data_IF_896518028553
#
_entry.id   IF_896518028553
#
_cell.length_a   1.000
_cell.length_b   1.000
_cell.length_c   1.000
_cell.angle_alpha   90.00
_cell.angle_beta   90.00
_cell.angle_gamma   90.00
#
_symmetry.space_group_name_H-M   'P 1'
#
loop_
_entity.id
_entity.type
_entity.pdbx_description
1 polymer ?
#
# COMPACT_ATOMS: atom_id res chain seq x y z
N UNK A 1 27.93 -25.99 4.03
CA UNK A 1 26.68 -25.38 4.02
C UNK A 1 25.62 -26.09 5.07
N UNK A 2 24.97 -26.72 5.15
CA UNK A 2 24.58 -27.93 6.56
C UNK A 2 24.81 -27.44 7.48
N UNK A 3 26.23 -27.76 7.94
CA UNK A 3 27.13 -27.54 9.28
C UNK A 3 27.28 -26.29 9.38
N UNK A 4 27.49 -24.94 8.46
CA UNK A 4 27.34 -23.70 8.56
C UNK A 4 25.70 -22.90 8.85
N UNK A 5 25.30 -23.39 8.24
CA UNK A 5 23.57 -23.31 9.09
C UNK A 5 23.30 -23.78 10.29
N UNK A 6 23.78 -24.81 10.66
CA UNK A 6 23.46 -25.32 11.93
C UNK A 6 24.41 -24.56 12.99
N UNK A 7 25.77 -24.22 12.72
CA UNK A 7 26.59 -23.36 14.13
C UNK A 7 25.92 -22.06 13.95
N UNK A 8 25.41 -21.45 12.97
CA UNK A 8 24.38 -19.67 12.95
C UNK A 8 23.60 -19.96 13.61
N UNK A 9 22.92 -21.76 13.47
CA UNK A 9 21.58 -21.15 14.47
C UNK A 9 22.09 -21.39 15.78
N UNK A 10 22.79 -22.72 16.22
CA UNK A 10 23.15 -22.62 17.08
C UNK A 10 23.69 -21.14 17.84
N UNK A 11 24.37 -20.39 17.39
CA UNK A 11 24.74 -19.14 17.50
C UNK A 11 23.10 -17.89 17.95
N UNK A 12 22.29 -17.83 16.90
CA UNK A 12 20.91 -17.68 17.01
C UNK A 12 20.05 -17.81 18.15
N UNK A 13 20.19 -19.14 18.21
CA UNK A 13 19.30 -19.47 19.62
C UNK A 13 19.71 -19.45 21.07
N UNK A 14 21.27 -19.27 21.03
CA UNK A 14 21.85 -18.65 22.29
C UNK A 14 22.01 -17.49 22.92
N UNK A 15 21.89 -16.85 21.76
CA UNK A 15 21.93 -15.21 22.12
C UNK A 15 21.17 -14.46 21.05
N UNK A 16 20.27 -14.95 20.62
CA UNK A 16 18.52 -14.69 20.35
C UNK A 16 19.04 -13.57 19.24
N UNK A 17 18.09 -13.69 18.57
CA UNK A 17 17.85 -12.41 17.00
C UNK A 17 18.77 -11.60 16.62
N UNK A 18 19.03 -10.56 17.83
CA UNK A 18 20.00 -9.31 18.06
C UNK A 18 21.13 -9.57 18.13
N UNK A 19 21.79 -10.66 17.82
CA UNK A 19 22.92 -11.07 18.18
C UNK A 19 23.91 -10.86 16.31
N UNK A 20 22.75 -10.70 15.45
CA UNK A 20 22.44 -10.69 14.05
C UNK A 20 22.61 -9.23 13.26
N UNK A 21 22.87 -8.13 14.67
CA UNK A 21 23.28 -6.78 14.29
C UNK A 21 24.08 -6.37 15.09
N UNK A 22 25.16 -7.42 15.81
CA UNK A 22 25.88 -6.49 16.28
C UNK A 22 27.37 -7.28 15.64
N UNK A 23 27.43 -6.90 14.50
CA UNK A 23 28.73 -7.20 13.97
C UNK A 23 30.40 -7.75 14.34
N UNK A 24 30.82 -6.56 15.27
CA UNK A 24 31.93 -7.26 15.92
C UNK A 24 31.79 -8.52 16.97
N UNK A 25 30.83 -8.57 17.84
CA UNK A 25 30.43 -10.30 18.67
C UNK A 25 30.15 -11.30 17.64
N UNK A 26 29.29 -11.01 16.42
CA UNK A 26 29.02 -11.71 15.58
C UNK A 26 30.38 -12.43 15.06
N UNK A 27 31.04 -11.49 14.12
CA UNK A 27 32.10 -11.59 13.94
C UNK A 27 33.23 -12.83 14.91
N UNK A 28 33.10 -12.08 15.99
CA UNK A 28 33.93 -13.27 16.76
C UNK A 28 33.61 -14.54 17.17
N UNK A 29 32.24 -14.96 17.63
CA UNK A 29 31.37 -16.02 17.55
C UNK A 29 31.67 -16.80 16.43
N UNK A 30 31.65 -16.32 14.85
CA UNK A 30 31.58 -17.04 14.13
C UNK A 30 33.14 -17.63 13.82
N UNK A 31 34.11 -16.79 14.34
CA UNK A 31 35.76 -17.34 14.09
C UNK A 31 36.04 -18.00 15.49
N UNK A 32 35.62 -18.10 16.12
CA UNK A 32 35.42 -19.37 17.01
C UNK A 32 34.95 -20.71 16.50
N UNK A 33 33.74 -20.63 16.28
CA UNK A 33 33.03 -22.02 16.27
C UNK A 33 32.46 -22.54 14.91
N UNK A 34 32.76 -21.29 13.91
CA UNK A 34 32.45 -21.76 12.50
C UNK A 34 33.79 -22.34 11.72
N UNK A 35 34.26 -23.35 11.30
CA UNK A 35 35.54 -24.31 10.78
C UNK A 35 35.03 -24.57 9.55
N UNK A 36 34.05 -24.23 8.58
CA UNK A 36 33.77 -24.52 7.56
C UNK A 36 34.46 -24.02 6.18
N UNK A 37 34.68 -24.75 4.90
CA UNK A 37 34.49 -23.99 3.57
C UNK A 37 33.63 -22.76 3.47
N UNK A 38 32.42 -22.62 4.36
CA UNK A 38 31.63 -21.27 3.99
C UNK A 38 31.94 -20.10 4.96
N UNK A 39 33.13 -20.48 5.89
CA UNK A 39 33.30 -19.45 6.98
C UNK A 39 33.99 -18.13 6.65
N UNK A 40 34.52 -17.97 5.47
CA UNK A 40 34.75 -16.58 5.06
C UNK A 40 33.21 -15.49 4.26
N UNK A 41 32.88 -16.74 3.43
CA UNK A 41 31.76 -16.14 3.39
C UNK A 41 30.57 -15.37 4.37
N UNK A 42 30.83 -16.00 5.19
CA UNK A 42 29.73 -15.76 6.46
C UNK A 42 30.49 -14.47 6.90
N UNK A 43 31.41 -14.72 7.44
CA UNK A 43 32.56 -13.30 7.66
C UNK A 43 32.52 -11.83 6.82
N UNK A 44 32.37 -12.26 5.10
CA UNK A 44 32.15 -11.78 4.21
C UNK A 44 30.89 -11.03 3.94
N UNK A 45 29.64 -11.50 5.05
CA UNK A 45 27.83 -11.17 4.62
C UNK A 45 27.97 -10.83 5.97
N UNK A 46 28.60 -10.43 7.14
CA UNK A 46 28.69 -9.78 8.04
C UNK A 46 29.46 -8.31 8.13
N UNK A 47 30.27 -8.38 7.56
CA UNK A 47 31.38 -7.41 7.22
C UNK A 47 30.31 -5.65 5.94
N UNK A 48 29.85 -6.61 5.08
CA UNK A 48 29.21 -6.02 4.13
C UNK A 48 27.75 -5.68 4.50
N UNK A 49 27.26 -6.04 5.28
CA UNK A 49 25.37 -5.88 6.17
C UNK A 49 24.53 -6.74 5.39
N UNK A 50 25.57 -7.48 4.40
CA UNK A 50 23.89 -8.32 3.92
C UNK A 50 23.04 -9.69 4.58
N UNK A 51 24.10 -10.26 6.13
CA UNK A 51 23.41 -10.75 6.81
C UNK A 51 21.96 -9.81 7.42
N UNK A 52 22.80 -8.65 7.99
CA UNK A 52 21.62 -7.78 8.50
C UNK A 52 20.17 -7.45 7.86
N UNK A 53 20.69 -7.39 6.46
CA UNK A 53 19.45 -7.13 5.44
C UNK A 53 19.02 -8.30 5.11
N UNK A 54 19.23 -9.29 4.98
CA UNK A 54 18.63 -10.69 5.06
C UNK A 54 17.97 -10.69 6.29
N UNK A 55 18.33 -10.90 7.73
CA UNK A 55 17.66 -10.90 8.38
C UNK A 55 16.50 -9.72 8.97
N UNK A 56 16.34 -8.56 8.28
CA UNK A 56 15.75 -7.58 8.59
C UNK A 56 14.33 -7.57 7.54
N UNK A 57 14.92 -8.09 6.21
CA UNK A 57 14.36 -7.80 4.58
C UNK A 57 13.28 -8.55 4.38
N UNK A 58 13.65 -9.78 4.34
CA UNK A 58 13.52 -11.36 3.71
C UNK A 58 12.32 -11.50 4.87
N UNK A 59 11.46 -11.39 4.40
CA UNK A 59 9.93 -11.83 5.55
C UNK A 59 9.58 -13.50 5.31
N UNK A 60 9.65 -14.02 4.11
CA UNK A 60 9.59 -15.88 3.83
C UNK A 60 10.74 -16.37 3.07
N UNK A 61 10.67 -17.43 3.33
CA UNK A 61 12.07 -18.04 2.39
C UNK A 61 11.60 -18.50 0.88
N UNK A 62 10.61 -17.85 0.41
CA UNK A 62 9.90 -17.51 -1.10
C UNK A 62 10.32 -15.93 -1.83
N UNK A 63 10.63 -15.39 -0.83
CA UNK A 63 10.62 -13.82 -1.32
C UNK A 63 12.01 -13.27 -1.96
N UNK A 64 11.69 -14.53 -3.14
CA UNK A 64 13.28 -14.02 -4.36
C UNK A 64 13.12 -13.04 -4.84
N UNK A 65 12.44 -12.07 -4.85
CA UNK A 65 12.55 -10.94 -5.51
C UNK A 65 13.23 -10.30 -4.47
N UNK A 66 13.11 -9.99 -3.22
CA UNK A 66 14.24 -9.36 -2.09
C UNK A 66 15.15 -10.06 -2.28
N UNK A 67 15.91 -11.35 -2.49
CA UNK A 67 16.40 -11.85 -1.94
C UNK A 67 17.43 -11.49 -3.45
N UNK A 68 16.73 -11.56 -4.69
CA UNK A 68 17.54 -10.90 -5.94
C UNK A 68 17.99 -9.49 -5.69
N UNK A 69 17.35 -8.84 -5.18
CA UNK A 69 17.69 -7.06 -4.95
C UNK A 69 19.13 -7.45 -4.28
N UNK A 70 19.20 -8.21 -3.08
CA UNK A 70 20.14 -8.40 -1.74
C UNK A 70 21.74 -8.87 -2.99
N UNK A 71 20.99 -9.37 -3.78
CA UNK A 71 22.22 -10.83 -4.51
C UNK A 71 22.48 -9.39 -5.57
N UNK A 72 22.46 -8.48 -5.87
CA UNK A 72 22.26 -8.08 -6.94
C UNK A 72 23.42 -6.61 -6.16
N UNK A 73 23.14 -6.19 -5.04
CA UNK A 73 23.82 -4.78 -4.13
C UNK A 73 25.19 -5.44 -3.84
N UNK A 74 25.39 -7.05 -3.44
CA UNK A 74 26.32 -8.12 -3.39
C UNK A 74 27.55 -7.80 -4.62
N UNK A 75 26.85 -8.10 -5.67
CA UNK A 75 27.75 -8.23 -6.83
C UNK A 75 28.06 -7.05 -7.81
N UNK A 76 27.23 -6.09 -7.69
CA UNK A 76 27.22 -4.45 -8.32
C UNK A 76 28.38 -3.81 -7.62
N UNK A 77 28.21 -3.30 -6.11
CA UNK A 77 28.69 -3.00 -4.85
C UNK A 77 29.89 -3.55 -4.01
N UNK A 78 29.21 -5.03 -4.22
CA UNK A 78 30.38 -5.71 -3.34
C UNK A 78 31.10 -6.55 -3.83
N UNK A 79 31.06 -6.05 -5.39
CA UNK A 79 31.77 -7.24 -6.03
C UNK A 79 32.36 -8.64 -5.72
N UNK A 80 31.02 -9.15 -5.34
CA UNK A 80 30.99 -10.56 -5.01
C UNK A 80 31.02 -11.15 -6.32
N UNK A 81 31.64 -12.32 -7.08
CA UNK A 81 31.33 -13.26 -7.50
C UNK A 81 29.77 -13.92 -7.53
N UNK A 82 28.97 -14.03 -8.60
CA UNK A 82 27.91 -14.44 -8.30
C UNK A 82 27.61 -15.62 -7.82
N UNK A 83 27.86 -16.60 -7.76
CA UNK A 83 27.75 -17.94 -7.25
C UNK A 83 27.85 -17.78 -5.84
N UNK A 84 28.97 -16.96 -5.11
CA UNK A 84 29.40 -16.87 -4.01
C UNK A 84 28.14 -16.15 -3.15
N UNK A 85 27.43 -14.92 -3.80
CA UNK A 85 26.95 -13.72 -3.28
C UNK A 85 25.16 -14.76 -2.80
N UNK A 86 24.88 -15.50 -4.17
CA UNK A 86 23.95 -16.82 -4.13
C UNK A 86 24.02 -17.03 -3.22
N UNK A 87 24.97 -18.23 -2.46
CA UNK A 87 25.44 -18.92 -1.83
C UNK A 87 25.01 -18.47 -0.34
N UNK A 88 25.70 -17.16 -0.39
CA UNK A 88 25.62 -16.13 0.80
C UNK A 88 23.72 -16.27 1.60
N UNK A 89 23.43 -15.99 0.33
CA UNK A 89 21.90 -15.58 0.76
C UNK A 89 21.63 -17.03 0.63
N UNK A 90 21.57 -17.94 0.48
CA UNK A 90 20.98 -19.42 0.84
C UNK A 90 21.27 -19.57 2.33
N UNK A 91 22.45 -19.55 2.41
CA UNK A 91 23.18 -19.98 3.87
C UNK A 91 22.02 -19.09 4.73
N UNK A 92 21.93 -17.62 4.93
CA UNK A 92 21.18 -17.02 5.65
C UNK A 92 20.02 -17.22 5.72
N UNK A 93 19.34 -17.50 4.71
CA UNK A 93 17.64 -17.77 4.49
C UNK A 93 17.57 -19.06 5.72
N UNK A 94 18.75 -20.10 4.87
CA UNK A 94 18.34 -21.08 5.56
C UNK A 94 18.70 -21.06 6.70
N UNK A 95 19.44 -20.36 7.50
CA UNK A 95 19.67 -19.96 8.88
C UNK A 95 18.29 -18.95 9.16
N UNK A 96 17.69 -18.27 8.98
CA UNK A 96 16.50 -17.81 9.16
C UNK A 96 15.24 -18.45 9.50
N UNK A 97 15.34 -19.49 8.70
CA UNK A 97 13.98 -19.99 8.47
C UNK A 97 13.63 -21.36 8.56
N UNK A 98 14.84 -22.22 8.45
CA UNK A 98 15.12 -23.45 8.71
C UNK A 98 16.07 -24.26 7.92
N UNK A 99 16.68 -25.62 8.09
CA UNK A 99 17.56 -25.93 7.25
C UNK A 99 17.06 -26.65 6.33
N UNK A 100 15.68 -27.14 6.66
CA UNK A 100 14.69 -28.17 5.95
C UNK A 100 14.71 -27.48 4.48
N UNK A 101 14.49 -26.06 4.64
CA UNK A 101 14.08 -25.33 2.85
C UNK A 101 14.65 -25.93 1.73
N UNK A 102 13.83 -26.19 0.72
CA UNK A 102 14.47 -26.14 -0.41
C UNK A 102 15.13 -24.81 -1.09
N UNK A 103 15.66 -24.41 -1.69
CA UNK A 103 16.06 -23.30 -1.91
C UNK A 103 16.57 -23.45 -3.72
N UNK A 104 15.85 -22.77 -4.34
CA UNK A 104 15.70 -22.87 -5.88
C UNK A 104 16.75 -21.85 -7.30
N UNK A 105 17.79 -22.72 -6.98
CA UNK A 105 18.89 -21.26 -7.38
C UNK A 105 17.99 -20.73 -8.69
N UNK A 106 17.68 -21.60 -9.49
CA UNK A 106 16.83 -21.32 -10.84
C UNK A 106 15.82 -19.67 -10.93
N UNK A 107 15.70 -19.75 -9.34
CA UNK A 107 14.88 -18.17 -9.50
C UNK A 107 16.17 -17.46 -9.00
N UNK A 108 17.08 -17.70 -9.11
CA UNK A 108 18.46 -16.16 -9.05
C UNK A 108 18.60 -16.43 -10.78
N UNK A 109 18.05 -15.70 -10.67
CA UNK A 109 18.47 -15.02 -12.76
C UNK A 109 19.73 -13.38 -13.27
N UNK A 110 20.33 -13.90 -11.87
CA UNK A 110 21.59 -12.70 -11.90
C UNK A 110 22.43 -12.84 -13.19
N UNK A 111 22.42 -12.56 -14.49
CA UNK A 111 22.79 -12.11 -15.33
C UNK A 111 21.69 -10.81 -15.53
N UNK A 112 22.05 -9.98 -15.52
CA UNK A 112 21.88 -8.41 -15.66
C UNK A 112 22.03 -8.25 -17.08
N UNK A 113 21.71 -8.72 -18.29
CA UNK A 113 22.06 -7.92 -19.49
C UNK A 113 21.23 -6.47 -18.77
N UNK A 114 22.44 -5.52 -19.00
CA UNK A 114 21.97 -3.90 -18.77
C UNK A 114 21.66 -3.65 -20.22
N UNK A 115 20.46 -3.58 -20.67
CA UNK A 115 20.00 -3.17 -22.25
C UNK A 115 19.47 -1.69 -21.83
N UNK A 116 20.49 -0.47 -22.61
CA UNK A 116 19.89 0.41 -22.97
C UNK A 116 19.49 0.79 -24.46
N UNK A 117 17.71 0.76 -24.19
CA UNK A 117 17.28 1.29 -25.90
C UNK A 117 16.51 2.33 -25.61
N UNK A 118 17.01 3.39 -26.42
CA UNK A 118 16.04 3.97 -27.02
C UNK A 118 15.79 5.12 -24.99
N UNK A 119 17.19 5.51 -24.39
CA UNK A 119 16.96 6.17 -23.11
C UNK A 119 16.29 5.56 -22.04
N UNK A 120 15.17 3.88 -22.13
CA UNK A 120 15.02 3.07 -21.03
C UNK A 120 16.42 1.92 -20.61
N UNK A 121 16.72 1.80 -19.17
CA UNK A 121 17.34 1.46 -18.55
C UNK A 121 17.01 -0.33 -18.24
N UNK A 122 16.61 -1.38 -18.25
CA UNK A 122 15.94 -2.42 -18.37
C UNK A 122 17.06 -3.61 -17.49
N UNK A 123 16.65 -4.15 -16.60
CA UNK A 123 17.43 -5.08 -15.92
C UNK A 123 16.69 -6.52 -15.94
N UNK A 124 17.07 -7.16 -15.89
CA UNK A 124 15.80 -8.03 -15.48
C UNK A 124 14.40 -8.21 -16.23
N UNK A 125 14.60 -8.00 -17.36
CA UNK A 125 12.81 -7.42 -17.75
C UNK A 125 12.48 -6.39 -17.19
N UNK A 126 13.21 -5.41 -16.13
CA UNK A 126 12.20 -4.73 -15.30
C UNK A 126 12.79 -3.38 -15.91
N UNK A 127 12.20 -2.91 -16.62
CA UNK A 127 12.54 -1.02 -16.33
C UNK A 127 12.76 -0.83 -15.34
N UNK A 128 14.24 -0.11 -15.01
CA UNK A 128 14.78 0.60 -13.95
C UNK A 128 15.15 2.10 -13.96
N UNK A 129 15.39 2.57 -15.28
CA UNK A 129 15.61 4.09 -14.92
C UNK A 129 14.99 4.45 -17.04
N UNK A 130 14.63 5.45 -16.87
CA UNK A 130 14.22 6.11 -18.42
C UNK A 130 14.81 7.48 -17.98
N UNK A 131 15.27 8.00 -19.41
CA UNK A 131 16.50 9.49 -19.41
C UNK A 131 15.69 10.21 -20.45
N UNK A 132 14.70 9.42 -21.03
CA UNK A 132 13.61 10.65 -22.20
C UNK A 132 13.06 11.99 -22.01
N UNK A 133 12.18 12.58 -22.61
CA UNK A 133 11.74 13.24 -22.79
C UNK A 133 9.88 13.40 -23.02
N UNK A 134 9.98 12.33 -24.13
CA UNK A 134 8.75 11.96 -24.62
C UNK A 134 7.33 11.74 -23.98
N UNK A 135 6.59 12.76 -24.79
CA UNK A 135 5.04 13.01 -24.18
C UNK A 135 4.20 11.95 -24.61
N UNK A 136 4.65 10.86 -25.65
CA UNK A 136 3.89 9.99 -25.90
C UNK A 136 5.12 8.98 -25.37
N UNK A 137 4.98 7.78 -24.91
CA UNK A 137 6.03 6.79 -24.29
C UNK A 137 5.57 5.63 -24.05
N UNK A 138 6.11 4.49 -25.02
CA UNK A 138 5.61 3.15 -25.74
C UNK A 138 6.60 2.16 -25.03
N UNK A 139 6.62 1.93 -23.97
CA UNK A 139 7.33 0.59 -23.25
C UNK A 139 7.96 -0.31 -23.88
N UNK A 140 9.34 -0.32 -23.72
CA UNK A 140 9.96 -2.03 -24.49
C UNK A 140 9.18 -3.01 -24.58
N UNK A 141 8.35 -4.40 -25.33
CA UNK A 141 8.21 -5.56 -25.31
C UNK A 141 9.49 -5.73 -24.47
N UNK A 142 8.51 -6.87 -23.66
CA UNK A 142 9.53 -8.26 -23.01
C UNK A 142 9.88 -7.26 -21.07
N UNK A 143 9.50 -6.46 -21.32
CA UNK A 143 9.41 -5.77 -19.87
C UNK A 143 8.29 -6.26 -19.10
N UNK A 144 8.39 -6.93 -17.96
CA UNK A 144 8.01 -7.63 -16.48
C UNK A 144 7.10 -6.59 -15.79
N UNK A 145 8.32 -5.67 -15.42
CA UNK A 145 8.08 -5.31 -14.11
C UNK A 145 8.50 -3.26 -14.44
N UNK A 146 7.61 -2.58 -13.94
CA UNK A 146 7.80 -1.17 -13.94
C UNK A 146 8.40 -0.57 -12.64
N UNK A 147 9.91 -0.51 -12.47
CA UNK A 147 10.36 -0.14 -10.78
C UNK A 147 10.15 0.97 -10.49
N UNK A 148 10.24 1.35 -9.25
CA UNK A 148 10.02 2.52 -8.58
C UNK A 148 10.48 3.87 -8.98
N UNK A 149 9.67 4.65 -9.32
CA UNK A 149 10.53 6.18 -9.48
C UNK A 149 10.65 6.08 -10.52
N UNK A 150 10.37 5.36 -11.83
CA UNK A 150 11.01 5.43 -13.43
C UNK A 150 11.31 6.68 -13.88
N UNK A 151 9.43 7.40 -13.90
CA UNK A 151 9.41 8.03 -14.82
C UNK A 151 8.65 9.25 -13.78
N UNK A 152 9.33 9.18 -12.73
CA UNK A 152 8.88 10.29 -11.41
C UNK A 152 9.27 11.31 -11.82
N UNK A 153 8.43 12.43 -11.88
CA UNK A 153 8.40 14.00 -12.29
C UNK A 153 8.72 13.92 -13.69
N UNK A 154 8.20 12.93 -14.62
CA UNK A 154 8.14 13.18 -16.29
C UNK A 154 7.05 13.91 -16.17
N UNK A 155 7.03 15.45 -16.33
CA UNK A 155 6.28 16.63 -16.28
C UNK A 155 5.81 16.94 -17.30
N UNK A 156 6.65 16.52 -18.16
CA UNK A 156 6.30 16.21 -19.85
C UNK A 156 5.22 15.37 -20.79
N UNK A 157 5.30 13.92 -19.93
CA UNK A 157 4.56 12.80 -20.31
C UNK A 157 3.06 13.29 -20.29
N UNK A 158 2.42 13.09 -21.75
CA UNK A 158 1.04 12.76 -21.72
C UNK A 158 0.59 11.68 -21.44
N UNK A 159 1.01 10.59 -22.25
CA UNK A 159 0.37 9.45 -22.64
C UNK A 159 1.45 8.27 -22.36
N UNK A 160 0.98 7.04 -21.69
CA UNK A 160 2.14 5.79 -21.62
C UNK A 160 0.96 4.47 -22.29
N UNK A 161 2.03 3.71 -22.85
CA UNK A 161 1.51 2.51 -23.66
C UNK A 161 2.44 1.69 -22.88
N UNK A 162 1.60 0.65 -22.36
CA UNK A 162 2.81 -0.37 -21.06
C UNK A 162 2.10 -1.48 -22.27
N UNK A 163 3.31 -2.30 -22.61
CA UNK A 163 3.22 -3.63 -23.35
C UNK A 163 2.55 -5.17 -22.68
N UNK A 164 2.13 -6.14 -22.99
CA UNK A 164 1.71 -6.97 -22.70
C UNK A 164 3.02 -7.70 -21.66
N UNK A 165 2.58 -8.45 -20.71
CA UNK A 165 3.35 -9.31 -19.82
C UNK A 165 4.12 -8.19 -18.92
N UNK A 166 3.63 -7.23 -18.75
CA UNK A 166 4.17 -6.00 -17.37
C UNK A 166 3.30 -6.74 -16.19
N UNK A 167 3.34 -7.31 -15.30
CA UNK A 167 2.99 -7.42 -14.19
C UNK A 167 2.33 -6.69 -13.13
N UNK A 168 4.00 -5.92 -12.71
CA UNK A 168 3.69 -4.99 -11.72
C UNK A 168 4.44 -3.17 -12.22
N UNK A 169 3.59 -2.22 -11.42
CA UNK A 169 3.90 -0.91 -11.82
C UNK A 169 4.49 -0.72 -10.50
N UNK A 170 5.66 -0.52 -9.96
CA UNK A 170 6.11 -0.02 -8.49
C UNK A 170 5.72 1.26 -8.28
N UNK A 171 6.11 1.25 -6.76
CA UNK A 171 5.94 2.61 -6.05
C UNK A 171 6.32 4.28 -6.80
N UNK A 172 5.68 4.90 -6.61
CA UNK A 172 5.50 6.18 -7.43
C UNK A 172 6.47 6.01 -8.77
N UNK A 173 5.79 5.05 -9.34
CA UNK A 173 6.43 5.11 -10.96
C UNK A 173 6.23 6.44 -11.99
N UNK A 174 5.13 6.75 -11.63
CA UNK A 174 4.54 8.11 -12.36
C UNK A 174 3.98 9.50 -11.68
N UNK A 175 5.32 9.11 -10.37
CA UNK A 175 4.83 9.86 -9.46
C UNK A 175 5.36 11.85 -9.79
N UNK A 176 3.71 12.42 -9.58
CA UNK A 176 4.34 13.94 -10.44
C UNK A 176 3.84 14.06 -11.77
N UNK A 177 3.84 13.16 -12.38
CA UNK A 177 3.68 13.08 -14.10
C UNK A 177 2.15 13.99 -14.01
N UNK A 178 2.39 15.19 -14.13
CA UNK A 178 1.32 15.77 -14.03
C UNK A 178 0.53 16.40 -15.47
N UNK A 179 1.50 16.08 -16.43
CA UNK A 179 0.81 16.04 -17.48
C UNK A 179 0.12 15.47 -18.05
N UNK A 180 0.53 14.04 -17.28
CA UNK A 180 0.15 12.08 -18.11
C UNK A 180 -1.68 12.48 -17.94
N UNK A 181 -2.07 12.22 -19.10
CA UNK A 181 -3.56 12.38 -19.59
C UNK A 181 -4.24 10.26 -19.86
N UNK A 182 -3.36 10.05 -19.92
CA UNK A 182 -3.79 8.58 -20.46
C UNK A 182 -2.76 7.53 -20.41
N UNK A 183 -3.34 6.23 -19.44
CA UNK A 183 -2.36 5.08 -19.25
C UNK A 183 -3.35 3.94 -19.87
N UNK A 184 -2.55 2.91 -20.60
CA UNK A 184 -3.02 2.06 -21.28
C UNK A 184 -2.79 1.16 -20.56
N UNK A 185 -2.98 0.03 -19.61
CA UNK A 185 -2.55 -0.77 -18.89
C UNK A 185 -3.06 -2.14 -19.46
N UNK A 186 -2.27 -3.13 -19.58
CA UNK A 186 -1.70 -4.21 -20.26
C UNK A 186 -2.75 -5.49 -19.57
N UNK A 187 -3.24 -6.68 -20.16
CA UNK A 187 -3.74 -7.74 -19.52
C UNK A 187 -2.19 -8.22 -18.80
N UNK A 188 -3.11 -8.69 -17.69
CA UNK A 188 -1.73 -9.51 -16.68
C UNK A 188 -1.40 -8.57 -15.66
N UNK A 189 -1.47 -7.15 -15.95
CA UNK A 189 -1.18 -6.50 -14.85
C UNK A 189 -2.22 -6.49 -13.31
N UNK A 190 -0.88 -7.15 -11.88
CA UNK A 190 -1.80 -7.60 -10.64
C UNK A 190 -1.53 -7.00 -10.10
N UNK A 191 -0.48 -5.79 -10.26
CA UNK A 191 -0.15 -4.73 -8.98
C UNK A 191 -0.01 -3.37 -9.70
N UNK A 192 -0.29 -2.46 -8.62
CA UNK A 192 -0.07 -0.87 -8.74
C UNK A 192 0.37 -0.46 -7.58
N UNK A 193 1.44 -0.02 -7.26
CA UNK A 193 2.18 0.25 -5.65
C UNK A 193 2.05 1.67 -5.67
N UNK A 194 2.34 1.72 -4.46
CA UNK A 194 2.22 3.09 -3.58
C UNK A 194 2.36 4.17 -4.43
N UNK A 195 1.85 5.66 -4.31
CA UNK A 195 1.98 6.47 -4.90
C UNK A 195 2.30 6.46 -6.42
N UNK A 196 1.83 5.21 -7.14
CA UNK A 196 2.22 5.15 -8.99
C UNK A 196 1.61 5.97 -9.42
N UNK A 197 0.58 7.23 -9.37
CA UNK A 197 0.17 7.69 -9.86
C UNK A 197 -0.28 9.49 -8.78
N UNK A 198 0.56 9.32 -8.06
CA UNK A 198 0.23 10.33 -7.30
C UNK A 198 0.83 11.54 -7.74
N UNK A 199 -0.32 12.46 -8.14
CA UNK A 199 -0.26 13.99 -8.35
C UNK A 199 0.02 13.71 -10.10
N UNK A 200 -0.87 12.23 -10.49
CA UNK A 200 -1.16 12.82 -11.74
C UNK A 200 -2.46 13.42 -12.53
N UNK A 201 -1.68 14.72 -12.34
CA UNK A 201 -3.49 15.75 -11.90
C UNK A 201 -4.09 15.58 -13.11
N UNK A 202 -3.67 15.50 -14.81
CA UNK A 202 -4.52 15.50 -15.51
C UNK A 202 -5.17 14.26 -15.98
N UNK A 203 -4.53 13.26 -15.71
CA UNK A 203 -5.11 11.94 -15.85
C UNK A 203 -6.48 11.91 -15.92
N UNK A 204 -7.45 11.50 -16.98
CA UNK A 204 -8.32 11.08 -16.87
C UNK A 204 -8.83 9.73 -17.75
N UNK A 205 -8.09 9.27 -18.52
CA UNK A 205 -8.49 7.92 -19.60
C UNK A 205 -7.32 6.60 -19.15
N UNK A 206 -7.83 6.04 -17.65
CA UNK A 206 -7.18 4.79 -16.86
C UNK A 206 -7.99 3.68 -16.92
N UNK A 207 -7.73 2.99 -17.91
CA UNK A 207 -9.11 2.02 -18.03
C UNK A 207 -7.93 0.51 -17.22
N UNK A 208 -8.83 0.13 -15.87
CA UNK A 208 -8.48 -1.14 -15.19
C UNK A 208 -8.69 -2.38 -15.84
N UNK A 209 -8.03 -3.30 -15.50
CA UNK A 209 -8.36 -4.63 -16.17
C UNK A 209 -8.78 -5.71 -14.83
N UNK A 210 -9.41 -6.50 -15.38
CA UNK A 210 -9.73 -7.57 -14.05
C UNK A 210 -8.91 -8.42 -13.46
N UNK A 211 -7.44 -8.23 -14.13
CA UNK A 211 -6.33 -9.20 -13.40
C UNK A 211 -5.58 -8.28 -12.10
N UNK A 212 -5.64 -6.77 -11.86
CA UNK A 212 -5.45 -5.53 -11.26
C UNK A 212 -5.83 -6.84 -9.17
N UNK A 213 -5.35 -7.03 -8.64
CA UNK A 213 -5.18 -7.42 -7.60
C UNK A 213 -4.94 -6.44 -5.89
N UNK A 214 -4.14 -5.56 -6.32
CA UNK A 214 -3.49 -4.39 -5.53
C UNK A 214 -3.51 -3.35 -5.95
N UNK A 215 -4.11 -2.20 -5.35
CA UNK A 215 -3.61 -0.85 -5.60
C UNK A 215 -3.24 -0.15 -4.33
N UNK A 216 -1.70 0.30 -4.03
CA UNK A 216 -1.19 0.80 -2.67
C UNK A 216 -1.52 1.84 -2.71
N UNK A 217 -1.31 2.55 -1.35
CA UNK A 217 -1.55 3.45 -0.82
C UNK A 217 -1.15 4.57 -1.26
N UNK A 218 -2.30 5.83 -1.45
CA UNK A 218 -2.38 6.93 -1.92
C UNK A 218 -1.94 6.83 -3.62
N UNK A 219 -2.04 5.96 -4.07
CA UNK A 219 -2.06 5.41 -5.63
C UNK A 219 -2.18 6.44 -6.88
N UNK A 220 -3.71 6.92 -6.44
CA UNK A 220 -4.36 8.10 -7.06
C UNK A 220 -4.43 9.11 -6.60
N UNK A 221 -3.94 9.67 -5.67
CA UNK A 221 -3.69 10.94 -4.60
C UNK A 221 -3.65 12.04 -5.59
N UNK A 222 -4.30 12.89 -5.64
CA UNK A 222 -4.41 14.31 -6.68
C UNK A 222 -4.53 14.49 -7.69
N UNK A 223 -5.12 13.05 -8.33
CA UNK A 223 -5.63 13.08 -9.78
C UNK A 223 -6.74 13.81 -10.19
N UNK A 224 -6.63 14.90 -10.17
CA UNK A 224 -7.91 15.80 -10.17
C UNK A 224 -8.79 15.99 -11.27
N UNK A 225 -8.45 15.27 -12.29
CA UNK A 225 -9.26 15.15 -13.88
C UNK A 225 -10.04 13.62 -13.77
N UNK A 226 -9.58 12.81 -12.89
CA UNK A 226 -10.11 11.62 -13.19
C UNK A 226 -12.13 12.09 -12.44
N UNK A 227 -12.85 11.34 -13.13
CA UNK A 227 -14.65 11.76 -13.32
C UNK A 227 -14.95 10.49 -12.60
N UNK A 228 -14.73 9.57 -13.42
CA UNK A 228 -15.06 7.77 -13.13
C UNK A 228 -14.34 7.16 -12.67
N UNK A 229 -14.25 6.12 -11.69
CA UNK A 229 -13.39 5.07 -11.45
C UNK A 229 -14.46 4.02 -11.17
N UNK A 230 -13.60 2.52 -12.03
CA UNK A 230 -14.02 1.02 -11.47
C UNK A 230 -12.94 0.59 -11.00
N UNK A 231 -13.00 -0.01 -9.32
CA UNK A 231 -12.00 -1.19 -8.93
C UNK A 231 -12.20 -2.24 -9.06
N UNK A 232 -11.02 -2.69 -9.64
CA UNK A 232 -11.21 -4.58 -10.32
C UNK A 232 -11.82 -5.29 -9.49
N UNK A 233 -12.39 -6.17 -9.28
CA UNK A 233 -13.05 -7.32 -8.46
C UNK A 233 -11.97 -8.17 -7.86
N UNK A 234 -10.54 -8.18 -8.71
CA UNK A 234 -9.41 -8.96 -7.64
C UNK A 234 -9.40 -8.07 -6.25
N UNK A 235 -9.60 -6.91 -6.27
CA UNK A 235 -8.58 -6.03 -5.03
C UNK A 235 -9.74 -6.04 -3.78
N UNK A 236 -8.94 -6.29 -2.45
CA UNK A 236 -9.39 -6.46 -1.42
C UNK A 236 -9.80 -5.62 -0.28
N UNK A 237 -8.84 -4.41 -0.87
CA UNK A 237 -8.78 -3.36 0.12
C UNK A 237 -9.02 -1.67 -0.74
N UNK A 238 -8.94 -0.78 0.24
CA UNK A 238 -8.93 0.78 -0.61
C UNK A 238 -8.22 1.03 0.52
N UNK A 239 -7.21 1.29 -0.03
CA UNK A 239 -5.77 1.55 0.95
C UNK A 239 -5.72 2.71 1.14
N UNK A 240 -4.38 3.42 1.84
CA UNK A 240 -4.89 4.69 2.84
C UNK A 240 -4.81 5.92 1.68
N UNK A 241 -5.90 6.92 1.48
CA UNK A 241 -5.11 7.95 0.35
C UNK A 241 -5.14 7.72 -1.03
N UNK A 242 -5.85 6.46 -0.98
CA UNK A 242 -6.18 6.17 -2.93
C UNK A 242 -6.38 7.04 -3.48
N UNK A 243 -7.63 7.97 -3.11
CA UNK A 243 -8.27 8.70 -4.11
C UNK A 243 -8.04 9.88 -3.03
N UNK A 244 -7.45 10.31 -2.11
CA UNK A 244 -7.34 11.64 -2.28
C UNK A 244 -7.25 13.18 -3.11
N UNK A 245 -8.27 13.69 -2.72
CA UNK A 245 -8.01 15.06 -3.74
C UNK A 245 -8.48 14.68 -5.13
N UNK A 246 -8.91 13.51 -5.29
CA UNK A 246 -9.87 13.24 -7.04
C UNK A 246 -11.15 14.39 -7.01
N UNK A 247 -10.88 15.61 -7.50
CA UNK A 247 -11.93 16.37 -7.00
C UNK A 247 -12.42 16.67 -7.91
N UNK A 248 -12.54 15.97 -8.85
CA UNK A 248 -13.88 15.65 -10.18
C UNK A 248 -14.19 14.59 -10.40
N UNK A 249 -13.78 13.40 -9.20
CA UNK A 249 -14.34 12.05 -9.15
C UNK A 249 -16.01 12.04 -8.95
N UNK A 250 -16.68 12.09 -9.80
CA UNK A 250 -18.44 11.95 -9.37
C UNK A 250 -19.10 10.68 -9.38
N UNK A 251 -18.25 9.54 -9.64
CA UNK A 251 -18.62 8.04 -9.84
C UNK A 251 -17.28 7.46 -9.31
N UNK A 252 -17.55 6.30 -8.76
CA UNK A 252 -16.86 5.30 -8.53
C UNK A 252 -17.64 3.82 -8.07
N UNK A 253 -17.08 2.74 -8.69
CA UNK A 253 -17.62 1.34 -8.28
C UNK A 253 -16.55 0.73 -7.74
N UNK A 254 -16.99 -0.08 -6.47
CA UNK A 254 -15.81 -0.56 -5.30
C UNK A 254 -16.73 -2.44 -5.61
N UNK A 255 -15.94 -3.18 -5.48
CA UNK A 255 -16.40 -4.31 -5.90
C UNK A 255 -16.70 -5.06 -4.73
N UNK A 256 -17.66 -6.35 -4.66
CA UNK A 256 -17.96 -6.72 -3.20
C UNK A 256 -16.62 -7.21 -2.85
N UNK A 257 -15.76 -7.45 -3.17
CA UNK A 257 -14.37 -7.96 -3.11
C UNK A 257 -13.54 -7.26 -1.68
N UNK A 258 -13.77 -5.97 -1.79
CA UNK A 258 -13.33 -5.07 -0.75
C UNK A 258 -13.99 -5.23 0.49
N UNK A 259 -13.05 -5.48 1.81
CA UNK A 259 -13.40 -5.74 2.78
C UNK A 259 -12.83 -4.13 3.70
N UNK A 260 -12.12 -3.32 3.03
CA UNK A 260 -11.22 -2.31 4.21
C UNK A 260 -11.41 -0.76 3.37
N UNK A 261 -12.08 0.13 3.91
CA UNK A 261 -11.99 1.62 3.21
C UNK A 261 -11.04 1.97 4.27
N UNK A 262 -9.71 1.94 4.08
CA UNK A 262 -8.70 2.34 4.31
C UNK A 262 -8.58 4.65 4.51
N UNK A 263 -7.82 4.76 5.64
CA UNK A 263 -7.42 5.93 5.81
C UNK A 263 -7.39 7.09 5.18
N UNK A 264 -8.15 8.49 4.97
CA UNK A 264 -8.99 9.04 3.49
C UNK A 264 -8.71 8.63 2.40
N UNK A 265 -9.25 7.80 1.97
CA UNK A 265 -9.50 7.35 0.85
C UNK A 265 -10.11 7.38 0.18
N UNK A 266 -11.05 8.39 0.29
CA UNK A 266 -11.82 9.65 -0.65
C UNK A 266 -11.87 11.11 -0.24
N UNK A 267 -10.94 11.30 0.64
CA UNK A 267 -10.76 12.28 1.31
C UNK A 267 -10.55 14.04 0.17
N UNK A 268 -11.69 14.89 0.36
CA UNK A 268 -11.94 15.59 -0.43
C UNK A 268 -12.24 15.21 -2.34
N UNK A 269 -13.14 14.37 -2.32
CA UNK A 269 -13.93 13.96 -3.78
C UNK A 269 -14.83 14.80 -3.61
N UNK A 270 -14.40 15.90 -3.87
CA UNK A 270 -16.12 16.98 -3.39
C UNK A 270 -17.02 16.70 -4.78
N UNK A 271 -16.90 15.78 -5.84
CA UNK A 271 -17.50 15.51 -6.48
C UNK A 271 -18.81 14.71 -6.96
N UNK A 272 -18.41 13.86 -5.66
CA UNK A 272 -18.82 12.71 -5.44
C UNK A 272 -20.51 12.84 -4.96
N UNK A 273 -21.08 12.06 -5.96
CA UNK A 273 -22.67 12.71 -5.27
C UNK A 273 -23.20 11.25 -4.23
N UNK A 274 -22.57 9.89 -5.09
CA UNK A 274 -23.42 8.83 -4.17
C UNK A 274 -21.64 7.98 -4.32
N UNK A 275 -22.07 6.86 -3.37
CA UNK A 275 -20.78 5.91 -3.08
C UNK A 275 -21.92 4.61 -2.25
N UNK A 276 -21.61 3.87 -3.10
CA UNK A 276 -21.72 2.22 -2.44
C UNK A 276 -21.10 1.58 -1.75
N UNK A 277 -20.79 1.34 -0.43
CA UNK A 277 -20.29 0.68 0.38
C UNK A 277 -20.24 -1.09 -0.06
N UNK A 278 -19.26 -1.81 -0.09
CA UNK A 278 -19.37 -3.09 -0.45
C UNK A 278 -19.76 -3.71 1.07
N UNK A 279 -20.69 -4.77 0.93
CA UNK A 279 -21.46 -5.54 2.38
C UNK A 279 -20.57 -5.83 3.30
N UNK A 280 -19.61 -6.78 2.51
CA UNK A 280 -18.49 -7.17 3.59
C UNK A 280 -17.66 -6.02 3.92
N UNK A 281 -17.90 -4.85 3.94
CA UNK A 281 -16.48 -4.04 4.34
C UNK A 281 -16.67 -4.25 6.59
N UNK A 282 -15.88 -3.84 6.38
CA UNK A 282 -15.90 -3.82 7.88
C UNK A 282 -15.56 -2.67 9.16
N UNK A 283 -14.84 -1.95 8.53
CA UNK A 283 -14.07 -0.58 8.73
C UNK A 283 -14.46 0.37 7.75
N UNK A 284 -14.88 1.65 8.16
CA UNK A 284 -14.33 2.82 8.21
C UNK A 284 -13.31 3.58 8.37
N UNK A 285 -12.32 3.96 7.57
CA UNK A 285 -10.79 4.47 8.25
C UNK A 285 -10.92 6.05 8.91
N UNK A 286 -10.11 6.24 9.35
CA UNK A 286 -10.15 7.98 9.66
C UNK A 286 -10.02 8.90 8.23
N UNK A 287 -11.24 9.86 8.89
CA UNK A 287 -10.98 10.78 7.47
C UNK A 287 -11.80 9.49 5.93
N UNK A 288 -12.02 9.00 5.87
CA UNK A 288 -12.04 8.16 4.84
C UNK A 288 -12.87 9.21 3.61
N UNK A 289 -14.34 9.79 4.40
CA UNK A 289 -14.75 11.05 3.51
C UNK A 289 -14.76 11.84 3.77
N UNK A 290 -14.10 12.37 4.22
CA UNK A 290 -14.12 14.06 4.60
C UNK A 290 -13.86 14.68 3.73
N UNK A 291 -14.66 15.63 3.58
CA UNK A 291 -15.13 16.88 2.63
C UNK A 291 -15.46 16.30 1.06
N UNK A 292 -16.19 15.20 1.73
CA UNK A 292 -16.89 14.65 -0.06
C UNK A 292 -18.54 15.72 0.10
N UNK A 293 -17.95 16.42 -0.52
CA UNK A 293 -18.93 18.09 -0.23
C UNK A 293 -20.41 17.80 -1.03
N UNK A 294 -20.72 16.74 -1.41
CA UNK A 294 -21.94 16.41 -3.02
C UNK A 294 -22.24 15.27 -2.44
N UNK A 295 -21.89 14.43 -1.48
CA UNK A 295 -22.66 13.41 -0.94
C UNK A 295 -23.53 14.03 -0.22
N UNK A 296 -25.27 13.48 -0.31
CA UNK A 296 -26.07 14.11 0.34
C UNK A 296 -26.63 12.61 1.09
N UNK A 297 -26.65 11.23 0.97
CA UNK A 297 -26.74 10.41 1.83
C UNK A 297 -25.52 9.47 1.58
N UNK A 298 -25.55 8.43 2.16
CA UNK A 298 -24.55 7.69 2.95
C UNK A 298 -25.28 6.49 3.28
N UNK A 299 -25.52 5.50 2.40
CA UNK A 299 -25.56 3.77 3.28
C UNK A 299 -24.24 2.83 3.57
N UNK A 300 -24.89 2.53 5.01
CA UNK A 300 -23.52 2.06 5.71
C UNK A 300 -24.17 1.25 5.69
N UNK A 301 -23.45 -0.01 5.37
CA UNK A 301 -23.94 -1.31 5.77
C UNK A 301 -23.95 -2.16 7.23
N UNK A 302 -24.50 -2.78 7.42
CA UNK A 302 -24.74 -3.39 8.97
C UNK A 302 -23.20 -4.17 9.26
N UNK A 303 -22.58 -4.60 8.25
CA UNK A 303 -21.26 -5.32 8.72
C UNK A 303 -19.90 -4.62 8.99
N UNK A 304 -20.29 -2.91 8.89
CA UNK A 304 -19.30 -2.08 10.01
C UNK A 304 -19.51 -1.84 11.42
N UNK A 305 -18.28 -2.05 11.82
CA UNK A 305 -18.23 -2.22 13.00
C UNK A 305 -17.61 -1.31 13.44
N UNK A 306 -16.93 -0.08 13.12
CA UNK A 306 -15.70 0.87 12.97
C UNK A 306 -16.05 1.88 11.98
N UNK A 307 -16.51 3.43 12.68
CA UNK A 307 -16.27 4.44 11.67
C UNK A 307 -15.07 5.34 12.11
N UNK A 308 -14.22 5.54 11.90
CA UNK A 308 -13.00 6.22 12.26
C UNK A 308 -13.34 7.99 12.49
N UNK A 309 -12.08 8.54 12.94
CA UNK A 309 -12.26 9.59 13.56
C UNK A 309 -12.17 10.49 12.05
N UNK A 310 -13.06 11.80 12.34
CA UNK A 310 -13.39 12.63 11.18
C UNK A 310 -14.52 11.95 9.65
N UNK A 311 -14.70 10.52 9.99
CA UNK A 311 -14.69 9.60 8.65
C UNK A 311 -15.76 10.42 7.50
N UNK A 312 -16.84 11.60 8.01
CA UNK A 312 -17.55 11.91 7.13
C UNK A 312 -17.58 14.11 7.70
N UNK A 313 -16.23 14.36 8.20
CA UNK A 313 -16.43 15.73 8.66
C UNK A 313 -16.27 16.58 7.03
N UNK A 314 -16.74 18.20 7.13
CA UNK A 314 -16.74 18.88 6.38
C UNK A 314 -17.54 18.28 4.99
N UNK A 315 -18.73 17.40 5.08
CA UNK A 315 -19.66 17.21 4.14
C UNK A 315 -20.49 17.84 4.37
N UNK A 316 -20.74 17.83 3.42
CA UNK A 316 -21.22 19.68 3.14
C UNK A 316 -23.38 19.42 2.71
N UNK A 317 -23.35 18.25 2.15
CA UNK A 317 -24.76 17.91 1.51
C UNK A 317 -25.46 17.04 2.51
N UNK A 318 -24.74 16.10 3.12
CA UNK A 318 -25.16 14.83 4.08
C UNK A 318 -26.30 15.65 4.89
N UNK A 319 -27.37 15.69 4.81
CA UNK A 319 -28.98 16.08 5.56
C UNK A 319 -29.27 15.05 6.85
N UNK A 320 -29.33 13.56 6.50
CA UNK A 320 -29.62 12.80 7.70
C UNK A 320 -28.83 11.24 7.39
N UNK A 321 -28.23 11.02 8.66
CA UNK A 321 -27.26 9.86 8.55
C UNK A 321 -27.68 8.64 9.72
N UNK A 322 -27.76 7.54 9.16
CA UNK A 322 -28.37 5.98 10.02
C UNK A 322 -26.73 5.48 9.83
N UNK A 323 -26.57 5.59 11.38
CA UNK A 323 -25.73 4.59 12.00
C UNK A 323 -26.01 3.10 12.53
N UNK A 324 -25.69 1.77 11.70
CA UNK A 324 -26.43 0.57 11.41
C UNK A 324 -25.97 0.31 12.66
N UNK A 325 -26.52 -1.14 13.10
CA UNK A 325 -26.75 -1.99 14.56
C UNK A 325 -25.00 -2.54 14.60
N UNK A 326 -24.80 -3.12 12.87
CA UNK A 326 -23.15 -3.30 13.04
C UNK A 326 -22.62 -2.15 14.32
N UNK A 327 -22.51 -1.25 14.34
CA UNK A 327 -21.43 -0.20 14.35
C UNK A 327 -21.24 -0.03 16.27
N UNK A 328 -20.04 -0.48 16.23
CA UNK A 328 -19.24 -0.57 18.19
C UNK A 328 -19.01 0.75 18.61
N UNK A 329 -17.76 0.76 17.18
CA UNK A 329 -17.29 2.04 17.55
C UNK A 329 -17.70 3.54 16.64
N UNK A 330 -17.45 4.73 17.33
CA UNK A 330 -18.05 6.04 16.22
C UNK A 330 -16.90 7.01 16.75
N UNK A 331 -15.92 7.03 15.98
CA UNK A 331 -14.71 7.95 15.70
C UNK A 331 -14.92 9.62 16.52
N UNK A 332 -14.04 10.27 16.87
CA UNK A 332 -14.11 11.70 17.06
C UNK A 332 -14.50 12.97 15.79
N UNK A 333 -15.15 13.57 16.20
CA UNK A 333 -15.50 14.33 15.11
C UNK A 333 -16.20 13.72 13.53
N UNK A 334 -16.86 12.51 13.54
CA UNK A 334 -17.04 12.04 12.94
C UNK A 334 -17.72 13.11 11.44
N UNK A 335 -18.90 13.92 12.12
CA UNK A 335 -19.76 14.37 11.31
C UNK A 335 -19.32 16.39 11.48
N UNK A 336 -18.31 16.45 11.77
CA UNK A 336 -17.72 17.70 12.17
C UNK A 336 -18.10 18.45 10.51
N UNK A 337 -18.54 19.64 11.10
CA UNK A 337 -18.60 20.78 9.63
C UNK A 337 -19.62 20.33 9.00
N UNK A 338 -20.59 19.78 9.48
CA UNK A 338 -21.46 19.28 8.25
C UNK A 338 -23.00 20.23 8.52
N UNK A 339 -23.02 21.19 7.81
CA UNK A 339 -24.04 22.33 8.12
C UNK A 339 -25.45 21.90 7.78
N UNK A 340 -25.20 20.93 6.54
CA UNK A 340 -26.83 20.36 6.40
C UNK A 340 -27.42 19.47 7.25
N UNK A 341 -26.55 19.14 7.78
CA UNK A 341 -27.04 17.46 8.62
C UNK A 341 -28.18 18.10 9.83
N UNK A 342 -29.04 17.46 9.51
CA UNK A 342 -30.61 17.42 10.31
C UNK A 342 -30.27 16.43 11.56
N UNK A 343 -30.32 14.92 11.28
CA UNK A 343 -30.57 14.01 11.93
C UNK A 343 -29.41 13.07 12.05
N UNK A 344 -29.38 12.63 13.21
CA UNK A 344 -28.09 11.45 13.36
C UNK A 344 -29.15 10.47 14.37
N UNK A 345 -29.47 9.01 13.89
CA UNK A 345 -29.83 7.85 14.31
C UNK A 345 -29.09 6.77 14.52
N UNK A 346 -28.66 6.88 15.89
CA UNK A 346 -27.34 6.04 16.46
C UNK A 346 -28.12 4.33 17.20
N UNK A 347 -27.19 3.36 16.64
CA UNK A 347 -27.35 1.74 16.68
C UNK A 347 -27.55 2.09 18.16
N UNK A 348 -27.90 0.26 19.03
CA UNK A 348 -28.22 -0.03 20.47
C UNK A 348 -27.14 -0.71 20.74
N UNK A 349 -25.99 -0.59 19.56
CA UNK A 349 -25.02 -1.69 19.80
C UNK A 349 -23.51 -0.81 20.23
N UNK A 350 -23.94 0.81 19.96
CA UNK A 350 -22.46 1.40 20.22
C UNK A 350 -22.22 1.26 21.70
N UNK A 351 -20.57 0.99 21.60
CA UNK A 351 -20.41 0.91 22.90
C UNK A 351 -19.00 1.97 23.38
N UNK A 352 -18.78 2.95 21.75
CA UNK A 352 -17.36 3.62 22.05
C UNK A 352 -18.02 5.34 20.96
N UNK A 353 -18.26 6.49 21.89
CA UNK A 353 -18.91 7.09 20.76
C UNK A 353 -17.03 8.87 21.68
N UNK A 354 -16.39 9.26 19.87
CA UNK A 354 -15.65 9.55 20.11
C UNK A 354 -16.21 11.37 20.34
N UNK A 355 -14.97 12.31 21.02
CA UNK A 355 -15.48 13.59 21.21
C UNK A 355 -15.93 14.30 20.17
N UNK A 356 -17.18 15.00 20.28
CA UNK A 356 -17.42 16.02 18.89
C UNK A 356 -17.96 15.42 18.01
N UNK A 357 -18.37 13.80 17.92
CA UNK A 357 -18.54 12.89 16.63
C UNK A 357 -19.87 13.46 16.14
N UNK A 358 -20.78 14.07 17.03
CA UNK A 358 -21.89 14.42 16.77
C UNK A 358 -22.17 15.85 17.22
N UNK A 359 -21.16 16.42 17.57
CA UNK A 359 -21.45 17.51 18.29
C UNK A 359 -21.89 19.30 17.25
N UNK A 360 -22.48 19.16 16.50
CA UNK A 360 -22.78 20.29 15.69
C UNK A 360 -24.29 21.24 15.74
N UNK A 361 -23.99 22.81 15.00
CA UNK A 361 -25.13 23.53 15.18
C UNK A 361 -26.44 23.62 15.73
N UNK A 362 -26.65 22.29 15.17
CA UNK A 362 -28.72 21.54 15.03
C UNK A 362 -29.35 20.89 14.95
N UNK A 363 -28.19 19.60 14.61
CA UNK A 363 -29.10 17.92 14.36
C UNK A 363 -29.53 17.64 15.30
N UNK A 364 -31.05 17.00 15.38
CA UNK A 364 -31.93 15.92 16.29
C UNK A 364 -30.81 14.81 16.41
N UNK A 365 -30.33 14.32 17.50
CA UNK A 365 -29.84 12.68 17.88
C UNK A 365 -30.81 12.22 18.70
N UNK A 366 -30.86 10.96 17.32
CA UNK A 366 -32.17 10.00 18.02
C UNK A 366 -31.15 8.68 18.44
N UNK A 367 -30.83 8.98 19.67
CA UNK A 367 -30.37 7.86 20.31
C UNK A 367 -31.30 6.75 21.21
N UNK A 368 -31.03 5.90 21.17
CA UNK A 368 -31.81 4.76 22.30
C UNK A 368 -31.39 5.44 23.78
N UNK A 369 -32.17 5.26 24.22
CA UNK A 369 -32.24 5.28 25.53
C UNK A 369 -31.15 5.00 26.84
N UNK A 370 -30.59 4.14 26.02
CA UNK A 370 -29.31 3.51 26.98
C UNK A 370 -27.57 4.40 27.03
N UNK A 371 -28.04 5.04 25.32
CA UNK A 371 -26.31 5.95 25.66
C UNK A 371 -26.21 7.19 26.50
N UNK A 372 -26.87 7.06 27.59
CA UNK A 372 -26.60 7.95 28.89
C UNK A 372 -25.57 7.76 29.96
N UNK A 373 -24.19 7.83 29.01
CA UNK A 373 -23.33 7.74 30.28
C UNK A 373 -22.18 8.00 29.81
N UNK A 374 -22.04 9.18 29.04
CA UNK A 374 -20.21 9.40 28.99
C UNK A 374 -20.46 11.30 29.42
N UNK A 375 -19.94 11.31 30.34
CA UNK A 375 -19.82 12.71 30.65
C UNK A 375 -19.35 13.77 29.82
N UNK A 376 -20.19 14.24 29.17
CA UNK A 376 -19.98 15.32 28.98
C UNK A 376 -21.34 15.64 27.86
N UNK A 377 -22.68 16.00 28.16
CA UNK A 377 -23.57 16.39 27.26
C UNK A 377 -24.12 17.38 28.50
N UNK A 378 -23.91 18.57 27.71
CA UNK A 378 -25.01 20.13 28.16
C UNK A 378 -26.22 19.80 27.37
N UNK A 379 -27.54 19.56 27.88
CA UNK A 379 -28.76 18.98 27.37
C UNK A 379 -28.93 20.67 26.70
N UNK A 380 -29.60 20.42 25.62
CA UNK A 380 -30.03 21.90 24.71
C UNK A 380 -31.61 20.75 25.15
N UNK A 381 -32.36 21.51 25.33
CA UNK A 381 -33.68 21.54 26.16
C UNK A 381 -34.72 20.67 25.11
N UNK A 382 -35.69 20.33 24.92
CA UNK A 382 -37.06 19.70 24.21
C UNK A 382 -37.89 20.92 25.28
N UNK A 383 -38.76 21.67 24.36
CA UNK A 383 -39.89 22.15 24.92
C UNK A 383 -41.10 20.97 24.55
N UNK A 384 -42.01 21.24 25.39
CA UNK A 384 -43.33 20.10 25.33
C UNK A 384 -44.15 21.18 24.62
#
# INVERSE_FOLDING_TARGET
MEETVKVLRDIYEEYGGKIFFQNDKLMELVQQRLKTADTNIVLASIQSGVLAAVMKHVSSETEYIVMNLIAEELITKGQWPKEIAIRAIEILVRTKFGPEIEFNIENFTVMVEEEEIDGFKIVDKSLTKYKGEDKILEIPEGVTNIASSVFGKCTQLEQVIIPPGVVTIGSKAFYGCSALESVKIPPGLTHIGNNAFFNCRNLTNINMTEDIKFLGDASFYGCTKIKSFEIPEGVTSVENGTFEGCRNLSEIKIPDTVTIIGKSSFKGCKALTEIKIPPKTTEIGDAAFKGCAGISSFEIPDSITKIGDSAFADCSAITEMIIPEGVTILGSAVFANCPALKSVTLPTTLKFIGSKSVSFSKPKVLAPKTIITAKTWKLLTVPV
#
